data_IF_458610248180
#
_entry.id   IF_458610248180
#
_cell.length_a   1.000
_cell.length_b   1.000
_cell.length_c   1.000
_cell.angle_alpha   90.00
_cell.angle_beta   90.00
_cell.angle_gamma   90.00
#
_symmetry.space_group_name_H-M   'P 1'
#
loop_
_entity.id
_entity.type
_entity.pdbx_description
1 polymer ?
#
# COMPACT_ATOMS: atom_id res chain seq x y z
N UNK A 1 71.43 11.24 -2.37
CA UNK A 1 72.25 10.32 -2.94
C UNK A 1 72.19 9.30 -3.62
N UNK A 2 72.78 9.10 -4.66
CA UNK A 2 72.79 9.39 -6.11
C UNK A 2 73.81 8.64 -6.97
N UNK A 3 73.65 8.72 -8.87
CA UNK A 3 73.39 9.62 -9.27
C UNK A 3 73.48 9.34 -10.81
N UNK A 4 72.97 9.09 -11.26
CA UNK A 4 72.89 8.60 -13.43
C UNK A 4 74.54 7.87 -13.10
N UNK A 5 74.84 7.30 -14.37
CA UNK A 5 74.67 7.10 -16.07
C UNK A 5 74.88 5.55 -16.33
N UNK A 6 74.08 5.30 -17.22
CA UNK A 6 73.99 6.22 -18.55
C UNK A 6 75.70 5.95 -19.88
N UNK A 7 76.37 4.43 -20.07
CA UNK A 7 76.58 4.64 -21.90
C UNK A 7 76.77 3.38 -22.70
N UNK A 8 76.23 3.28 -23.26
CA UNK A 8 76.49 3.82 -24.86
C UNK A 8 77.89 3.02 -25.48
N UNK A 9 77.98 2.19 -26.77
CA UNK A 9 78.94 1.55 -27.37
C UNK A 9 79.15 0.61 -28.07
N UNK A 10 78.84 0.09 -29.36
CA UNK A 10 79.70 0.33 -31.00
C UNK A 10 81.03 -0.35 -30.48
N UNK A 11 81.01 -1.22 -31.79
CA UNK A 11 80.42 -1.82 -33.26
C UNK A 11 81.91 -2.47 -33.81
N UNK A 12 81.42 -3.05 -34.88
CA UNK A 12 82.29 -3.94 -36.04
C UNK A 12 83.57 -4.35 -35.13
N UNK A 13 84.35 -5.50 -35.91
CA UNK A 13 84.48 -5.83 -37.22
C UNK A 13 84.66 -7.50 -37.63
N UNK A 14 84.47 -7.88 -38.77
CA UNK A 14 85.49 -8.11 -39.56
C UNK A 14 85.67 -9.61 -39.40
N UNK A 15 86.35 -10.97 -40.72
CA UNK A 15 86.23 -11.19 -41.69
C UNK A 15 86.55 -12.54 -41.50
N UNK A 16 86.46 -13.74 -43.36
CA UNK A 16 86.93 -13.38 -44.21
C UNK A 16 86.02 -14.24 -45.22
N UNK A 17 86.55 -14.57 -46.46
CA UNK A 17 85.96 -15.75 -47.51
C UNK A 17 85.37 -16.74 -46.74
N UNK A 18 84.88 -17.82 -48.27
CA UNK A 18 84.90 -17.49 -49.59
C UNK A 18 84.40 -19.21 -50.17
N UNK A 19 84.10 -19.13 -51.21
CA UNK A 19 83.28 -20.17 -52.00
C UNK A 19 82.47 -21.25 -51.28
N UNK A 20 81.80 -22.51 -52.32
CA UNK A 20 81.81 -22.60 -53.80
C UNK A 20 80.15 -23.11 -54.07
N UNK A 21 79.93 -22.38 -55.43
CA UNK A 21 78.31 -22.42 -56.31
C UNK A 21 78.48 -23.67 -56.94
N UNK A 22 78.19 -24.61 -56.29
CA UNK A 22 77.67 -25.86 -57.00
C UNK A 22 76.15 -25.94 -57.00
N UNK A 23 76.08 -26.10 -58.63
CA UNK A 23 74.53 -26.12 -58.64
C UNK A 23 73.76 -27.31 -58.86
N UNK A 24 72.31 -27.71 -57.65
CA UNK A 24 71.28 -28.74 -58.00
C UNK A 24 70.03 -28.32 -58.28
N UNK A 25 69.68 -29.90 -58.63
CA UNK A 25 68.36 -29.46 -59.70
C UNK A 25 67.16 -29.11 -58.68
N UNK A 26 66.02 -28.46 -59.29
CA UNK A 26 64.54 -27.70 -58.32
C UNK A 26 63.95 -29.02 -58.42
N UNK A 27 63.24 -29.32 -57.45
CA UNK A 27 62.44 -30.18 -56.77
C UNK A 27 61.58 -29.41 -57.20
N UNK A 28 60.22 -30.40 -57.23
CA UNK A 28 58.30 -29.53 -58.45
C UNK A 28 57.73 -30.17 -56.94
N UNK A 29 57.51 -28.44 -56.10
CA UNK A 29 56.61 -28.69 -55.39
C UNK A 29 55.29 -28.64 -55.61
N UNK A 30 54.43 -29.37 -54.87
CA UNK A 30 53.14 -29.82 -54.70
C UNK A 30 52.29 -29.45 -53.70
N UNK A 31 51.97 -28.12 -53.75
CA UNK A 31 51.21 -27.43 -53.09
C UNK A 31 50.15 -26.27 -53.28
N UNK A 32 48.99 -26.87 -54.01
CA UNK A 32 47.64 -25.80 -54.27
C UNK A 32 46.92 -25.46 -53.02
N UNK A 33 47.61 -24.43 -52.62
CA UNK A 33 46.20 -24.02 -51.27
C UNK A 33 45.57 -23.10 -51.85
N UNK A 34 44.47 -22.98 -52.08
CA UNK A 34 43.38 -21.24 -52.74
C UNK A 34 43.01 -21.27 -51.34
N UNK A 35 43.45 -19.81 -50.83
CA UNK A 35 42.48 -18.94 -49.82
C UNK A 35 41.22 -18.82 -49.59
N UNK A 36 40.61 -19.80 -48.48
CA UNK A 36 39.29 -20.15 -48.40
C UNK A 36 38.19 -18.57 -48.05
N UNK A 37 37.95 -17.77 -48.41
CA UNK A 37 37.37 -16.72 -48.41
C UNK A 37 35.62 -17.29 -47.29
N UNK A 38 35.96 -16.83 -45.92
CA UNK A 38 34.89 -17.48 -45.55
C UNK A 38 33.56 -16.32 -46.10
N UNK A 39 32.43 -17.28 -46.45
CA UNK A 39 31.33 -16.46 -46.65
C UNK A 39 30.87 -16.01 -45.31
N UNK A 40 30.00 -14.56 -46.01
CA UNK A 40 29.20 -14.06 -44.56
C UNK A 40 27.91 -15.01 -44.81
N UNK A 41 27.63 -15.20 -43.31
CA UNK A 41 26.19 -16.00 -43.26
C UNK A 41 25.00 -15.67 -43.87
N UNK A 42 23.91 -16.82 -44.15
CA UNK A 42 23.00 -15.88 -44.69
C UNK A 42 22.22 -15.54 -44.25
N UNK A 43 21.53 -14.04 -44.79
CA UNK A 43 20.87 -12.79 -44.36
C UNK A 43 19.38 -13.83 -43.96
N UNK A 44 19.28 -14.15 -44.24
CA UNK A 44 18.29 -15.25 -43.31
C UNK A 44 18.23 -15.64 -42.08
N UNK A 45 19.03 -16.58 -41.71
CA UNK A 45 19.75 -16.73 -40.51
C UNK A 45 20.07 -15.51 -39.63
N UNK A 46 20.96 -14.70 -40.17
CA UNK A 46 21.15 -13.06 -39.65
C UNK A 46 19.71 -12.35 -39.14
N UNK A 47 18.65 -12.52 -39.97
CA UNK A 47 16.84 -12.33 -39.57
C UNK A 47 16.53 -12.67 -38.22
N UNK A 48 16.86 -14.10 -38.41
CA UNK A 48 16.28 -15.18 -37.64
C UNK A 48 16.56 -14.53 -36.10
N UNK A 49 18.11 -14.76 -36.00
CA UNK A 49 19.29 -14.08 -34.75
C UNK A 49 18.98 -12.98 -34.54
N UNK A 50 18.69 -12.19 -35.06
CA UNK A 50 18.15 -10.68 -35.04
C UNK A 50 16.75 -10.76 -33.75
N UNK A 51 15.77 -11.39 -34.72
CA UNK A 51 14.38 -11.80 -34.02
C UNK A 51 14.48 -11.98 -32.39
N UNK A 52 14.97 -13.02 -32.70
CA UNK A 52 15.16 -14.15 -31.63
C UNK A 52 15.96 -12.97 -30.11
N UNK A 53 16.71 -12.12 -30.88
CA UNK A 53 17.51 -12.02 -29.21
C UNK A 53 16.76 -10.49 -29.05
N UNK A 54 15.89 -10.05 -29.89
CA UNK A 54 15.62 -8.52 -29.54
C UNK A 54 14.19 -9.62 -28.46
N UNK A 55 13.39 -10.59 -28.65
CA UNK A 55 12.56 -11.06 -28.21
C UNK A 55 13.04 -11.41 -26.32
N UNK A 56 14.74 -12.11 -26.49
CA UNK A 56 15.18 -12.07 -25.12
C UNK A 56 15.10 -10.79 -24.60
N UNK A 57 16.10 -9.89 -25.15
CA UNK A 57 16.40 -9.06 -24.38
C UNK A 57 14.75 -7.69 -24.02
N UNK A 58 13.81 -8.05 -25.00
CA UNK A 58 12.33 -7.94 -24.02
C UNK A 58 12.18 -8.69 -23.07
N UNK A 59 12.47 -9.88 -22.99
CA UNK A 59 11.93 -10.61 -21.79
C UNK A 59 12.93 -10.37 -20.51
N UNK A 60 14.38 -9.73 -20.69
CA UNK A 60 15.02 -9.93 -19.66
C UNK A 60 14.21 -8.39 -19.32
N UNK A 61 14.27 -7.07 -19.94
CA UNK A 61 13.73 -5.82 -19.74
C UNK A 61 12.64 -6.35 -19.19
N UNK A 62 11.49 -7.13 -19.67
CA UNK A 62 10.61 -7.07 -18.57
C UNK A 62 10.66 -7.83 -17.40
N UNK A 63 11.47 -8.87 -16.92
CA UNK A 63 11.71 -9.46 -15.83
C UNK A 63 12.36 -8.63 -15.03
N UNK A 64 13.54 -7.59 -15.17
CA UNK A 64 13.79 -6.57 -15.03
C UNK A 64 13.22 -5.44 -14.28
N UNK A 65 12.17 -4.86 -14.74
CA UNK A 65 10.49 -4.43 -14.68
C UNK A 65 9.99 -4.84 -13.44
N UNK A 66 9.71 -6.40 -13.45
CA UNK A 66 9.22 -7.15 -12.81
C UNK A 66 9.66 -7.33 -11.43
N UNK A 67 11.15 -7.11 -11.10
CA UNK A 67 12.01 -7.60 -10.14
C UNK A 67 11.97 -6.17 -9.42
N UNK A 68 12.59 -5.01 -10.32
CA UNK A 68 12.68 -3.96 -9.62
C UNK A 68 12.28 -3.08 -9.54
N UNK A 69 10.54 -3.18 -9.58
CA UNK A 69 9.16 -2.42 -9.80
C UNK A 69 9.43 -1.14 -9.09
N UNK A 70 9.66 -0.53 -10.81
CA UNK A 70 10.50 1.34 -11.00
C UNK A 70 8.91 1.92 -10.82
N UNK A 71 9.00 2.65 -9.15
CA UNK A 71 7.65 4.39 -9.08
C UNK A 71 6.82 4.46 -10.35
N UNK A 72 7.84 4.51 -11.40
CA UNK A 72 7.39 4.63 -12.70
C UNK A 72 5.78 3.46 -13.05
N UNK A 73 6.40 2.71 -12.66
CA UNK A 73 5.30 1.23 -13.27
C UNK A 73 4.22 1.35 -12.04
N UNK A 74 4.75 1.41 -11.10
CA UNK A 74 3.62 1.38 -9.84
C UNK A 74 2.91 2.80 -9.93
N UNK A 75 3.30 3.91 -10.68
CA UNK A 75 2.26 5.13 -10.48
C UNK A 75 1.32 4.36 -11.88
N UNK A 76 1.47 4.19 -13.08
CA UNK A 76 1.05 3.51 -14.07
C UNK A 76 0.01 2.68 -13.61
N UNK A 77 0.40 1.69 -12.65
CA UNK A 77 -0.59 0.75 -12.60
C UNK A 77 -1.52 1.44 -11.11
N UNK A 78 -1.32 2.25 -10.47
CA UNK A 78 -2.25 2.68 -9.73
C UNK A 78 -3.44 3.36 -10.36
N UNK A 79 -2.99 4.47 -11.34
CA UNK A 79 -4.13 5.08 -12.23
C UNK A 79 -4.49 4.33 -12.72
N UNK A 80 -3.67 3.19 -13.64
CA UNK A 80 -5.20 2.08 -14.21
C UNK A 80 -5.81 1.49 -13.82
N UNK A 81 -5.51 1.08 -11.93
CA UNK A 81 -6.69 0.73 -11.15
C UNK A 81 -7.27 1.73 -10.89
N UNK A 82 -7.44 3.24 -10.65
CA UNK A 82 -8.36 4.11 -10.23
C UNK A 82 -9.03 4.38 -11.25
N UNK A 83 -8.56 4.46 -12.73
CA UNK A 83 -9.47 4.32 -14.04
C UNK A 83 -10.41 3.09 -13.88
N UNK A 84 -10.11 2.45 -13.81
CA UNK A 84 -11.26 0.97 -13.83
C UNK A 84 -11.88 1.12 -12.53
N UNK A 85 -11.94 1.64 -11.53
CA UNK A 85 -12.58 2.13 -10.50
C UNK A 85 -13.60 3.02 -11.00
N UNK A 86 -13.48 3.94 -11.45
CA UNK A 86 -13.95 5.18 -12.08
C UNK A 86 -15.24 4.57 -13.37
N UNK A 87 -14.47 3.81 -14.29
CA UNK A 87 -15.55 3.13 -15.38
C UNK A 87 -16.32 2.03 -15.04
N UNK A 88 -15.80 1.85 -13.60
CA UNK A 88 -16.87 0.47 -13.07
C UNK A 88 -18.06 1.23 -12.49
N UNK A 89 -18.13 2.53 -12.19
CA UNK A 89 -19.02 3.99 -11.25
C UNK A 89 -19.07 3.08 -10.15
N UNK A 90 -20.38 3.55 -9.37
CA UNK A 90 -21.34 3.71 -8.83
C UNK A 90 -21.29 2.34 -7.92
N UNK A 91 -21.48 1.89 -6.78
CA UNK A 91 -21.94 0.95 -6.11
C UNK A 91 -22.77 0.80 -4.88
N UNK A 92 -23.90 0.74 -5.37
CA UNK A 92 -25.24 0.58 -3.90
C UNK A 92 -24.73 -0.26 -2.83
N UNK A 93 -24.33 0.61 -1.58
CA UNK A 93 -23.89 0.09 -0.59
C UNK A 93 -24.69 -0.83 -0.05
N UNK A 94 -23.70 -1.46 0.82
CA UNK A 94 -24.96 -2.71 1.37
C UNK A 94 -25.88 -1.99 2.68
N UNK A 95 -27.09 -2.49 2.85
CA UNK A 95 -28.39 -1.71 3.78
C UNK A 95 -27.56 -2.06 5.31
N UNK A 96 -26.68 -3.07 5.43
CA UNK A 96 -26.20 -3.33 6.78
C UNK A 96 -25.11 -2.68 7.54
N UNK A 97 -24.61 -1.73 6.95
CA UNK A 97 -23.93 -0.33 7.32
C UNK A 97 -24.47 1.05 7.42
N UNK A 98 -24.83 1.84 8.61
CA UNK A 98 -24.86 3.10 8.23
C UNK A 98 -23.74 3.99 8.59
N UNK A 99 -23.69 4.91 7.73
CA UNK A 99 -22.64 6.05 7.82
C UNK A 99 -23.37 7.52 8.49
N UNK A 100 -22.91 7.66 9.71
CA UNK A 100 -23.31 9.03 10.52
C UNK A 100 -22.32 9.79 10.01
N UNK A 101 -21.98 10.77 9.27
CA UNK A 101 -21.28 11.76 8.39
C UNK A 101 -21.25 13.05 10.01
N UNK A 102 -19.72 13.64 9.78
CA UNK A 102 -19.78 14.81 10.32
C UNK A 102 -18.99 15.97 8.53
N UNK A 103 -19.39 16.64 8.23
CA UNK A 103 -19.76 17.89 7.81
C UNK A 103 -19.54 18.79 7.73
N UNK A 104 -19.14 19.69 6.41
CA UNK A 104 -18.90 21.57 6.87
C UNK A 104 -20.26 21.49 7.07
N UNK A 105 -21.89 21.18 6.78
CA UNK A 105 -22.96 21.78 7.41
C UNK A 105 -23.23 21.05 8.78
N UNK A 106 -22.62 20.11 9.53
CA UNK A 106 -22.94 19.50 10.65
C UNK A 106 -21.94 20.58 11.56
N UNK A 107 -21.24 20.59 11.30
CA UNK A 107 -19.67 21.91 11.78
C UNK A 107 -20.36 23.35 11.68
N UNK A 108 -21.21 23.55 10.89
CA UNK A 108 -21.57 24.77 10.37
C UNK A 108 -23.25 24.64 11.45
N UNK A 109 -23.49 24.25 12.60
CA UNK A 109 -24.47 24.32 13.01
C UNK A 109 -24.42 24.65 14.37
N UNK A 110 -22.74 25.17 14.66
CA UNK A 110 -22.76 26.04 16.02
C UNK A 110 -23.81 27.01 16.04
N UNK A 111 -23.41 27.72 14.76
CA UNK A 111 -24.28 29.08 14.42
C UNK A 111 -25.95 28.50 14.63
N UNK A 112 -26.24 28.44 14.85
CA UNK A 112 -27.81 27.91 14.76
C UNK A 112 -28.03 27.69 16.12
N UNK A 113 -27.53 27.19 17.49
CA UNK A 113 -27.61 26.87 18.37
C UNK A 113 -27.55 28.93 19.25
N UNK A 114 -26.29 29.32 18.41
CA UNK A 114 -26.15 30.47 18.72
C UNK A 114 -27.57 31.17 18.36
N UNK A 115 -28.58 31.55 17.36
CA UNK A 115 -29.66 32.26 17.28
C UNK A 115 -30.36 32.31 18.21
N UNK A 116 -31.14 30.88 18.65
CA UNK A 116 -32.02 30.33 20.23
C UNK A 116 -31.85 29.15 20.44
N UNK A 117 -31.02 29.69 21.63
CA UNK A 117 -30.48 28.31 22.63
C UNK A 117 -31.90 27.59 23.21
N UNK A 118 -32.67 28.03 23.22
CA UNK A 118 -33.93 27.27 23.49
C UNK A 118 -34.53 26.26 23.17
N UNK A 119 -35.05 26.93 21.76
CA UNK A 119 -35.39 26.09 20.56
C UNK A 119 -34.53 25.29 20.36
N UNK A 120 -33.13 25.03 20.17
CA UNK A 120 -31.82 24.72 19.96
C UNK A 120 -31.13 24.09 20.92
N UNK A 121 -31.77 23.72 22.28
CA UNK A 121 -31.00 22.87 23.47
C UNK A 121 -30.55 21.55 22.63
N UNK A 122 -30.99 21.19 22.08
CA UNK A 122 -30.37 19.65 21.61
C UNK A 122 -29.10 19.62 21.24
N UNK A 123 -28.79 21.09 20.61
CA UNK A 123 -27.16 21.21 19.74
C UNK A 123 -26.46 21.67 20.98
N UNK A 124 -26.74 21.58 21.70
CA UNK A 124 -25.43 22.12 23.01
C UNK A 124 -24.47 21.65 23.06
N UNK A 125 -24.22 20.15 23.29
CA UNK A 125 -23.25 19.31 23.07
C UNK A 125 -22.37 19.25 21.91
N UNK A 126 -23.02 19.81 20.42
CA UNK A 126 -21.94 20.29 19.37
C UNK A 126 -22.09 21.52 18.98
N UNK A 127 -21.76 22.48 19.84
CA UNK A 127 -21.86 23.58 19.34
C UNK A 127 -20.50 23.91 18.98
N UNK A 128 -19.32 23.76 19.12
CA UNK A 128 -18.29 24.04 19.20
C UNK A 128 -16.95 22.64 19.13
N UNK A 129 -16.04 22.92 18.07
CA UNK A 129 -15.16 21.72 17.89
C UNK A 129 -13.95 21.92 18.78
N UNK A 130 -13.31 20.79 19.33
CA UNK A 130 -13.94 19.83 19.46
C UNK A 130 -15.26 19.45 20.42
N UNK A 131 -16.31 18.67 19.42
CA UNK A 131 -17.50 18.51 20.16
C UNK A 131 -17.60 17.60 21.83
N UNK A 132 -18.43 18.07 22.58
CA UNK A 132 -18.83 17.26 24.09
C UNK A 132 -18.47 16.16 23.86
N UNK A 133 -17.74 15.11 24.97
CA UNK A 133 -18.13 13.39 24.96
C UNK A 133 -19.95 13.12 25.38
N UNK A 134 -20.63 13.36 25.88
CA UNK A 134 -21.91 13.98 25.79
C UNK A 134 -22.56 13.50 24.34
N UNK A 135 -21.91 14.18 23.43
CA UNK A 135 -22.45 14.37 21.99
C UNK A 135 -22.24 12.68 21.63
N UNK A 136 -21.19 12.43 21.76
CA UNK A 136 -20.84 10.49 21.23
C UNK A 136 -21.80 9.72 21.86
N UNK A 137 -21.79 9.71 23.47
CA UNK A 137 -22.37 9.40 24.24
C UNK A 137 -24.11 9.06 23.92
N UNK A 138 -24.67 10.04 23.28
CA UNK A 138 -26.00 9.99 23.30
C UNK A 138 -26.43 9.53 21.84
N UNK A 139 -25.28 9.86 20.73
CA UNK A 139 -25.49 8.97 19.81
C UNK A 139 -25.07 7.44 19.00
N UNK A 140 -24.23 6.54 20.48
CA UNK A 140 -23.75 5.57 20.44
C UNK A 140 -24.94 4.95 21.06
N UNK A 141 -25.05 5.33 22.38
CA UNK A 141 -26.17 4.93 22.93
C UNK A 141 -27.50 4.73 22.49
N UNK A 142 -28.37 5.94 21.15
CA UNK A 142 -29.12 5.93 20.15
C UNK A 142 -29.15 5.06 19.31
N UNK A 143 -27.86 4.34 18.68
CA UNK A 143 -27.49 3.88 17.55
C UNK A 143 -27.36 2.22 17.93
N UNK A 144 -27.00 1.83 19.36
CA UNK A 144 -27.01 0.46 19.63
C UNK A 144 -28.30 0.22 20.76
N UNK A 145 -29.07 0.97 20.57
CA UNK A 145 -30.01 0.79 21.74
C UNK A 145 -31.17 0.52 20.32
N UNK A 146 -31.45 0.80 19.08
CA UNK A 146 -32.03 0.81 17.27
C UNK A 146 -31.46 -0.58 16.97
N UNK A 147 -30.36 -0.97 17.52
CA UNK A 147 -30.05 -2.80 17.33
C UNK A 147 -28.67 -2.40 16.29
N UNK A 148 -28.17 -1.57 16.09
CA UNK A 148 -26.95 -1.16 15.82
C UNK A 148 -25.78 -2.79 16.53
N UNK A 149 -24.98 -3.56 16.02
CA UNK A 149 -24.52 -4.97 16.45
C UNK A 149 -23.28 -3.88 17.32
N UNK A 150 -22.52 -2.88 16.09
CA UNK A 150 -21.19 -2.39 16.76
C UNK A 150 -21.59 -0.96 16.34
N UNK A 151 -21.11 0.28 17.31
CA UNK A 151 -20.85 1.45 16.67
C UNK A 151 -19.13 1.84 16.56
N UNK A 152 -18.88 1.71 15.43
CA UNK A 152 -17.72 2.77 15.05
C UNK A 152 -17.57 4.25 15.14
N UNK A 153 -16.31 4.75 16.11
CA UNK A 153 -16.10 6.25 15.98
C UNK A 153 -14.92 6.89 15.26
N UNK A 154 -15.03 7.55 14.58
CA UNK A 154 -14.09 8.00 13.62
C UNK A 154 -13.17 9.31 13.83
N UNK A 155 -13.18 9.51 14.75
CA UNK A 155 -12.64 10.55 16.18
C UNK A 155 -11.58 10.11 17.23
N UNK A 156 -10.43 10.34 17.33
CA UNK A 156 -9.59 10.22 18.00
C UNK A 156 -9.42 11.04 19.44
N UNK A 157 -10.04 10.20 20.31
CA UNK A 157 -10.17 10.40 21.65
C UNK A 157 -9.11 10.47 22.85
N UNK A 158 -8.35 11.04 22.48
CA UNK A 158 -6.93 10.64 23.12
C UNK A 158 -6.74 11.64 24.57
N UNK A 159 -6.94 12.93 24.47
CA UNK A 159 -6.96 13.93 25.53
C UNK A 159 -7.99 14.06 26.44
N UNK A 160 -7.84 14.40 27.28
CA UNK A 160 -9.34 15.02 28.32
C UNK A 160 -10.26 15.53 27.63
N UNK A 161 -11.73 15.81 27.78
CA UNK A 161 -12.65 16.90 27.28
C UNK A 161 -12.13 18.49 28.13
N UNK A 162 -12.24 19.13 27.17
CA UNK A 162 -12.02 20.19 27.37
C UNK A 162 -13.06 20.96 28.30
N UNK A 163 -14.39 20.13 28.29
CA UNK A 163 -15.51 20.54 28.98
C UNK A 163 -15.30 19.56 30.62
N UNK A 164 -14.16 19.32 31.04
CA UNK A 164 -14.10 18.52 32.56
C UNK A 164 -14.64 16.94 32.27
N UNK A 165 -14.11 16.81 33.58
CA UNK A 165 -13.57 15.07 33.78
C UNK A 165 -15.56 14.21 33.64
N UNK A 166 -16.44 15.44 34.21
CA UNK A 166 -17.70 15.19 33.76
C UNK A 166 -18.60 14.49 32.81
N UNK A 167 -17.78 14.97 31.49
CA UNK A 167 -18.23 15.01 30.13
C UNK A 167 -17.14 13.57 29.46
N UNK A 168 -16.33 13.46 30.29
CA UNK A 168 -15.25 12.35 29.81
C UNK A 168 -16.09 11.12 30.26
N UNK A 169 -16.33 10.89 31.65
CA UNK A 169 -17.91 10.04 32.17
C UNK A 169 -18.68 10.03 31.79
N UNK A 170 -19.31 10.47 30.86
CA UNK A 170 -20.69 10.69 30.62
C UNK A 170 -20.72 9.50 29.23
N UNK A 171 -19.31 9.38 28.21
CA UNK A 171 -18.88 8.85 27.40
C UNK A 171 -18.26 7.45 27.91
N UNK A 172 -17.77 7.49 28.89
CA UNK A 172 -17.47 6.16 29.68
C UNK A 172 -18.73 5.50 30.10
N UNK A 173 -19.11 6.01 30.74
CA UNK A 173 -20.80 5.66 31.25
C UNK A 173 -21.54 4.29 30.34
N UNK A 174 -21.56 4.93 28.78
CA UNK A 174 -21.77 4.11 28.04
C UNK A 174 -21.21 2.96 26.98
N UNK A 175 -19.66 3.82 27.77
CA UNK A 175 -18.81 2.21 26.96
C UNK A 175 -19.18 1.39 27.97
N UNK A 176 -19.07 1.44 29.20
CA UNK A 176 -19.70 0.15 30.09
C UNK A 176 -20.26 -0.55 30.29
N UNK A 177 -21.66 0.29 29.86
CA UNK A 177 -23.25 -0.63 29.11
C UNK A 177 -22.80 -1.72 28.02
N UNK A 178 -22.09 -1.09 27.39
CA UNK A 178 -22.16 -2.16 26.00
C UNK A 178 -20.08 -2.26 25.46
N UNK A 179 -20.17 -2.81 26.44
CA UNK A 179 -18.41 -3.45 26.07
C UNK A 179 -18.58 -4.09 24.95
N UNK A 180 -17.23 -3.81 24.32
CA UNK A 180 -16.41 -4.74 23.08
C UNK A 180 -17.72 -4.23 21.93
N UNK A 181 -18.87 -3.18 22.05
CA UNK A 181 -19.84 -3.43 21.03
C UNK A 181 -18.80 -1.63 20.45
N UNK A 182 -18.51 -0.65 21.12
CA UNK A 182 -18.25 0.38 20.51
C UNK A 182 -16.28 0.12 20.63
N UNK A 183 -16.15 0.62 18.86
CA UNK A 183 -14.67 0.93 18.56
C UNK A 183 -14.45 2.21 18.34
N UNK A 184 -13.12 2.54 19.07
CA UNK A 184 -12.97 4.40 19.18
C UNK A 184 -11.55 3.69 17.91
N UNK A 185 -10.86 5.17 17.36
CA UNK A 185 -10.19 5.75 16.50
C UNK A 185 -8.48 5.61 17.56
N UNK A 186 -7.80 4.85 16.92
CA UNK A 186 -6.67 5.31 17.49
C UNK A 186 -5.86 5.86 16.36
N UNK A 187 -4.56 6.48 16.30
CA UNK A 187 -3.75 6.77 15.56
C UNK A 187 -2.25 6.90 15.32
N UNK A 188 -1.37 6.77 14.53
CA UNK A 188 -0.16 6.70 14.40
C UNK A 188 0.08 8.36 13.87
N UNK A 189 0.88 9.25 14.57
CA UNK A 189 1.45 10.53 14.02
C UNK A 189 2.86 10.43 14.39
N UNK A 190 3.44 11.43 13.35
CA UNK A 190 4.84 11.34 13.14
C UNK A 190 5.66 12.31 13.55
N UNK A 191 6.24 12.15 15.30
CA UNK A 191 6.98 13.71 15.95
C UNK A 191 8.45 13.77 14.93
N UNK A 192 8.05 14.59 14.54
CA UNK A 192 9.37 15.61 13.52
C UNK A 192 10.88 16.09 14.24
N UNK A 193 10.02 16.60 15.51
CA UNK A 193 10.47 17.35 16.31
C UNK A 193 12.21 16.83 16.66
N UNK A 194 12.46 15.47 16.29
CA UNK A 194 13.94 15.14 16.98
C UNK A 194 15.20 15.10 16.45
N UNK A 195 16.03 15.37 16.68
CA UNK A 195 17.44 16.11 15.81
C UNK A 195 17.97 14.03 15.58
N UNK A 196 17.41 13.58 15.64
CA UNK A 196 17.66 11.76 15.64
C UNK A 196 16.94 10.96 14.32
N UNK A 197 15.43 12.11 14.00
CA UNK A 197 15.07 10.92 13.27
C UNK A 197 13.56 11.38 14.05
N UNK A 198 12.67 10.73 12.90
CA UNK A 198 11.19 10.61 12.98
C UNK A 198 11.02 9.61 14.19
N UNK A 199 10.05 9.72 14.82
CA UNK A 199 9.57 9.12 15.61
C UNK A 199 7.65 8.76 15.23
N UNK A 200 7.47 7.23 15.32
CA UNK A 200 6.07 6.90 15.07
C UNK A 200 5.56 6.80 16.42
N UNK A 201 4.45 7.81 17.04
CA UNK A 201 3.78 7.66 18.38
C UNK A 201 2.33 7.25 18.02
N UNK A 202 2.17 6.42 18.77
CA UNK A 202 0.28 6.01 18.53
C UNK A 202 -0.61 6.59 19.54
N UNK A 203 -0.68 7.70 18.80
CA UNK A 203 -2.07 8.20 19.95
C UNK A 203 -3.42 7.66 19.65
N UNK A 204 -3.73 7.18 21.45
CA UNK A 204 -4.78 6.72 21.88
C UNK A 204 -5.78 6.59 22.37
N UNK A 205 -7.39 6.58 21.91
CA UNK A 205 -8.22 6.91 23.35
C UNK A 205 -8.14 6.87 24.37
N UNK A 206 -8.17 7.35 25.10
CA UNK A 206 -8.04 7.53 26.90
C UNK A 206 -7.92 6.23 27.78
N UNK A 207 -7.16 5.79 28.56
CA UNK A 207 -7.12 4.60 29.16
C UNK A 207 -8.72 4.73 30.19
N UNK A 208 -9.25 5.67 30.51
CA UNK A 208 -10.47 5.71 31.12
C UNK A 208 -11.76 5.00 29.80
N UNK A 209 -11.41 5.43 28.75
CA UNK A 209 -12.67 4.70 27.56
C UNK A 209 -11.94 2.83 27.26
N UNK A 210 -10.77 2.93 27.08
CA UNK A 210 -10.35 1.60 27.31
C UNK A 210 -10.70 0.61 28.00
N UNK A 211 -10.45 0.97 29.35
CA UNK A 211 -10.90 0.31 30.81
C UNK A 211 -12.17 0.19 30.53
N UNK A 212 -12.81 0.95 30.09
CA UNK A 212 -14.85 0.53 29.94
C UNK A 212 -14.91 -0.35 28.55
N UNK A 213 -14.31 -0.83 28.50
CA UNK A 213 -14.40 -2.10 27.14
C UNK A 213 -14.59 -0.92 26.03
N UNK A 214 -14.17 0.14 25.61
CA UNK A 214 -14.04 0.34 24.19
C UNK A 214 -12.86 -0.59 23.76
N UNK A 215 -13.37 -0.99 22.22
CA UNK A 215 -12.13 -1.96 21.28
C UNK A 215 -11.79 -0.18 20.83
N UNK A 216 -10.31 -0.76 20.46
CA UNK A 216 -9.85 0.08 19.62
C UNK A 216 -8.98 -0.27 18.29
N UNK A 217 -8.81 0.61 17.17
CA UNK A 217 -7.88 0.55 15.72
C UNK A 217 -7.80 1.44 14.77
N UNK A 218 -6.65 1.78 14.65
CA UNK A 218 -6.10 2.47 13.82
C UNK A 218 -6.59 2.82 12.36
N UNK A 219 -6.78 4.39 11.94
CA UNK A 219 -7.17 4.99 11.17
C UNK A 219 -6.31 5.15 9.66
N UNK A 220 -4.86 4.99 10.05
CA UNK A 220 -4.13 5.63 9.00
C UNK A 220 -4.74 4.57 7.75
N UNK A 221 -4.18 4.95 6.60
CA UNK A 221 -4.21 4.39 5.45
C UNK A 221 -2.75 4.79 4.51
N UNK A 222 -2.32 3.90 4.14
CA UNK A 222 -1.23 4.13 3.48
C UNK A 222 -1.17 4.83 1.94
N UNK A 223 -0.84 5.76 2.05
CA UNK A 223 -0.60 6.37 0.44
C UNK A 223 0.05 5.46 -0.54
N UNK A 224 -0.41 5.61 -2.04
CA UNK A 224 0.33 5.18 -2.90
C UNK A 224 1.18 5.75 -3.72
N UNK A 225 1.87 5.22 -4.64
CA UNK A 225 3.01 6.21 -5.42
C UNK A 225 2.39 7.16 -5.96
N UNK A 226 0.93 7.08 -6.59
CA UNK A 226 0.17 8.18 -7.24
C UNK A 226 -0.75 8.83 -6.52
N UNK A 227 -0.58 9.16 -5.03
CA UNK A 227 -1.19 10.32 -4.15
C UNK A 227 -2.57 9.25 -3.76
N UNK A 228 -2.74 8.49 -4.03
CA UNK A 228 -4.26 8.06 -3.77
C UNK A 228 -3.92 6.45 -2.96
N UNK A 229 -5.14 5.91 -2.36
CA UNK A 229 -5.06 4.61 -1.58
C UNK A 229 -6.26 3.73 -2.32
N UNK A 230 -5.50 2.69 -2.63
CA UNK A 230 -6.14 1.73 -2.99
C UNK A 230 -6.06 0.41 -2.34
N UNK A 231 -5.15 0.37 -1.11
CA UNK A 231 -4.94 -0.89 -0.38
C UNK A 231 -5.81 -0.41 0.98
N UNK A 232 -6.67 -1.43 1.46
CA UNK A 232 -6.72 -1.03 2.71
C UNK A 232 -6.02 -0.49 4.48
N UNK A 233 -6.45 -0.79 5.12
CA UNK A 233 -5.95 -0.19 6.44
C UNK A 233 -4.24 -1.11 7.12
N UNK A 234 -4.54 -2.22 6.42
CA UNK A 234 -4.15 -3.61 7.31
C UNK A 234 -3.12 -3.74 7.05
N UNK A 235 -2.37 -2.79 5.82
CA UNK A 235 -1.20 -2.76 5.24
C UNK A 235 0.23 -1.70 5.47
N UNK A 236 -0.93 -0.64 6.26
CA UNK A 236 -0.07 0.75 6.88
C UNK A 236 0.80 0.05 7.43
N UNK A 237 0.40 -0.57 8.81
CA UNK A 237 1.96 -1.06 9.53
C UNK A 237 2.83 -2.01 9.36
N UNK A 238 2.47 -2.50 7.85
CA UNK A 238 3.74 -3.51 7.39
C UNK A 238 4.39 -2.80 6.41
N UNK A 239 3.81 -1.51 5.81
CA UNK A 239 4.56 -0.37 5.19
C UNK A 239 5.06 0.03 6.33
N UNK A 240 4.64 0.56 7.74
CA UNK A 240 5.27 1.57 8.27
C UNK A 240 7.00 0.75 8.98
N UNK A 241 6.62 -0.21 9.21
CA UNK A 241 8.05 -1.23 9.76
C UNK A 241 8.86 -1.51 8.56
N UNK A 242 8.25 -1.07 7.52
CA UNK A 242 9.60 -1.18 6.34
C UNK A 242 9.91 -0.22 6.19
N UNK A 243 10.10 0.82 6.48
CA UNK A 243 10.32 2.31 6.67
C UNK A 243 11.18 2.32 7.84
N UNK A 244 10.68 1.98 9.04
CA UNK A 244 10.85 2.76 10.32
C UNK A 244 11.33 1.26 11.32
N UNK A 245 12.65 0.69 11.07
CA UNK A 245 12.69 -0.34 11.70
C UNK A 245 12.93 -0.37 13.25
N UNK A 246 13.13 0.53 13.82
CA UNK A 246 12.80 1.15 15.36
C UNK A 246 11.70 1.02 15.71
N UNK A 247 10.74 1.34 15.03
CA UNK A 247 8.83 1.23 15.01
C UNK A 247 9.12 -0.36 14.80
N UNK A 248 9.45 -0.85 14.23
CA UNK A 248 9.38 -2.30 14.37
C UNK A 248 9.45 -3.06 15.21
N UNK A 249 10.48 -3.23 15.95
CA UNK A 249 11.15 -3.21 16.91
C UNK A 249 9.97 -2.88 18.35
N UNK A 250 9.84 -1.84 18.89
CA UNK A 250 8.94 -1.41 19.66
C UNK A 250 7.49 -2.61 19.53
N UNK A 251 7.04 -2.89 18.26
CA UNK A 251 5.87 -3.64 18.07
C UNK A 251 5.71 -5.75 18.26
N UNK A 252 6.96 -6.02 18.40
CA UNK A 252 7.52 -7.21 18.44
C UNK A 252 6.97 -7.29 19.82
N UNK A 253 7.48 -6.94 20.55
CA UNK A 253 6.90 -7.57 22.05
C UNK A 253 5.26 -7.59 22.28
N UNK A 254 4.29 -6.97 21.66
CA UNK A 254 2.92 -6.74 21.92
C UNK A 254 2.10 -7.31 20.53
N UNK A 255 0.67 -7.39 20.89
CA UNK A 255 -0.38 -7.64 20.27
C UNK A 255 -0.07 -6.60 19.07
N UNK A 256 0.08 -6.81 17.68
CA UNK A 256 0.13 -6.04 16.33
C UNK A 256 -1.48 -5.20 16.35
N UNK A 257 -0.99 -3.84 15.99
CA UNK A 257 -2.33 -3.22 16.56
C UNK A 257 -3.28 -3.04 14.88
N UNK A 258 -4.78 -3.19 15.49
CA UNK A 258 -5.46 -3.72 14.24
C UNK A 258 -5.82 -2.32 13.64
N UNK A 259 -6.44 -2.59 12.10
CA UNK A 259 -7.02 -1.33 11.38
C UNK A 259 -8.40 -1.45 12.26
N UNK A 260 -8.96 0.08 12.22
CA UNK A 260 -10.21 0.26 12.38
C UNK A 260 -11.14 -0.20 12.06
N UNK A 261 -11.36 -0.72 10.53
CA UNK A 261 -12.01 -1.61 9.91
C UNK A 261 -11.99 -3.05 10.09
N UNK A 262 -11.03 -3.68 10.35
CA UNK A 262 -10.70 -5.38 11.26
C UNK A 262 -11.17 -5.11 12.88
N UNK A 263 -10.91 -3.96 13.53
CA UNK A 263 -11.46 -4.05 14.67
C UNK A 263 -13.13 -4.16 15.03
N UNK A 264 -13.33 -3.17 13.65
CA UNK A 264 -15.17 -3.20 13.75
C UNK A 264 -15.77 -4.84 13.02
N UNK A 265 -15.10 -5.12 12.19
CA UNK A 265 -15.63 -6.09 11.76
C UNK A 265 -15.36 -7.40 12.88
N UNK A 266 -14.58 -7.64 13.48
CA UNK A 266 -13.95 -8.51 14.97
C UNK A 266 -15.25 -8.57 15.75
N UNK A 267 -15.51 -6.46 16.43
CA UNK A 267 -16.14 -6.87 17.27
C UNK A 267 -17.77 -6.87 16.97
N UNK A 268 -18.20 -6.51 15.68
CA UNK A 268 -19.70 -7.28 15.12
C UNK A 268 -19.71 -8.46 14.55
N UNK A 269 -18.70 -9.35 14.96
CA UNK A 269 -18.40 -10.56 14.61
C UNK A 269 -19.37 -10.60 12.91
N UNK A 270 -18.62 -10.05 12.08
CA UNK A 270 -18.81 -10.11 10.94
C UNK A 270 -17.68 -11.47 10.56
N UNK A 271 -17.94 -11.63 8.81
CA UNK A 271 -17.07 -12.26 8.54
C UNK A 271 -15.55 -11.13 7.77
N UNK A 272 -14.19 -11.76 8.20
CA UNK A 272 -13.24 -11.03 7.88
C UNK A 272 -13.33 -11.25 6.66
N UNK A 273 -13.24 -10.07 5.42
CA UNK A 273 -12.66 -10.03 3.92
C UNK A 273 -11.86 -8.99 4.18
N UNK A 274 -10.91 -8.60 4.96
CA UNK A 274 -9.26 -7.92 4.92
C UNK A 274 -8.10 -8.80 4.82
N UNK A 275 -7.45 -8.20 4.08
CA UNK A 275 -6.23 -9.30 4.07
C UNK A 275 -5.39 -9.61 5.42
N UNK A 276 -5.20 -10.83 5.65
CA UNK A 276 -4.04 -11.09 6.94
C UNK A 276 -3.22 -9.95 6.44
N UNK A 277 -2.28 -9.44 8.00
CA UNK A 277 -1.17 -8.83 7.94
C UNK A 277 -0.29 -9.56 7.50
N UNK A 278 1.09 -8.60 7.06
CA UNK A 278 1.82 -9.55 6.09
C UNK A 278 2.09 -10.72 7.17
N UNK A 279 2.69 -9.82 8.44
CA UNK A 279 3.19 -11.53 9.44
C UNK A 279 2.60 -12.59 9.43
N UNK A 280 0.95 -12.71 8.89
CA UNK A 280 0.36 -13.77 8.92
C UNK A 280 -0.04 -14.39 7.94
N UNK A 281 0.27 -13.38 6.34
CA UNK A 281 0.21 -13.59 4.96
C UNK A 281 1.73 -14.89 4.81
N UNK A 282 1.30 -15.88 3.73
CA UNK A 282 2.51 -16.57 3.13
C UNK A 282 3.28 -16.07 2.41
N UNK A 283 4.60 -15.88 2.10
CA UNK A 283 5.98 -15.72 1.62
C UNK A 283 5.23 -15.30 0.48
N UNK A 284 5.52 -13.99 -0.18
CA UNK A 284 5.35 -13.02 -1.58
C UNK A 284 5.99 -14.74 -2.53
N UNK A 285 5.22 -15.36 -3.61
CA UNK A 285 6.10 -16.45 -4.23
C UNK A 285 4.86 -17.62 -3.97
N UNK A 286 4.42 -17.62 -3.17
CA UNK A 286 3.05 -18.22 -2.59
C UNK A 286 1.36 -18.04 -3.37
N UNK A 287 1.90 -18.03 -4.74
CA UNK A 287 0.51 -17.88 -5.69
C UNK A 287 -0.49 -18.55 -5.28
N UNK A 288 -1.48 -17.70 -4.11
CA UNK A 288 -2.70 -17.44 -4.36
C UNK A 288 -3.59 -17.32 -4.83
N UNK A 289 -3.75 -18.44 -5.84
CA UNK A 289 -4.88 -18.51 -6.72
C UNK A 289 -6.23 -18.49 -5.96
N UNK A 290 -6.81 -17.17 -6.21
CA UNK A 290 -8.03 -17.09 -5.68
C UNK A 290 -8.82 -17.59 -6.35
N UNK A 291 -9.41 -18.91 -6.51
CA UNK A 291 -10.30 -19.40 -7.63
C UNK A 291 -11.67 -18.77 -7.72
N UNK A 292 -11.31 -17.94 -8.79
CA UNK A 292 -12.20 -17.37 -9.67
C UNK A 292 -13.98 -18.42 -9.45
N UNK A 293 -15.08 -17.80 -8.91
CA UNK A 293 -16.00 -18.65 -8.85
C UNK A 293 -16.77 -18.90 -9.68
N UNK A 294 -17.20 -19.49 -10.87
CA UNK A 294 -17.82 -19.48 -12.17
C UNK A 294 -19.16 -20.05 -11.62
N UNK A 295 -19.68 -19.02 -11.35
CA UNK A 295 -21.49 -19.09 -11.17
C UNK A 295 -21.84 -17.61 -11.41
N UNK A 296 -21.26 -17.18 -12.21
CA UNK A 296 -22.30 -16.11 -13.16
C UNK A 296 -24.00 -16.94 -13.92
N UNK A 297 -24.47 -16.95 -12.79
CA UNK A 297 -25.72 -17.55 -12.81
C UNK A 297 -26.43 -16.18 -13.55
N UNK A 298 -26.82 -16.07 -14.88
CA UNK A 298 -27.73 -14.89 -15.03
C UNK A 298 -29.29 -15.42 -14.70
N UNK A 299 -29.97 -15.34 -13.61
CA UNK A 299 -30.94 -15.61 -13.12
C UNK A 299 -31.66 -14.66 -14.15
N UNK A 300 -32.89 -15.28 -15.39
CA UNK A 300 -33.70 -13.93 -15.96
C UNK A 300 -34.75 -13.13 -15.47
N UNK A 301 -34.44 -12.25 -15.47
CA UNK A 301 -35.85 -11.27 -14.52
C UNK A 301 -37.31 -11.96 -15.33
N UNK A 302 -38.18 -11.67 -14.13
CA UNK A 302 -39.51 -12.36 -14.79
C UNK A 302 -40.15 -10.74 -15.68
N UNK A 303 -40.65 -10.98 -16.81
CA UNK A 303 -40.91 -9.97 -17.35
C UNK A 303 -42.02 -9.25 -16.98
N UNK A 304 -42.34 -8.04 -16.27
CA UNK A 304 -43.79 -7.38 -16.12
C UNK A 304 -44.26 -7.24 -17.29
N UNK A 305 -45.46 -7.38 -17.21
CA UNK A 305 -46.82 -7.39 -18.23
C UNK A 305 -47.24 -6.55 -18.16
N UNK A 306 -47.33 -5.58 -19.14
CA UNK A 306 -48.20 -4.46 -19.54
C UNK A 306 -49.26 -3.52 -18.15
N UNK A 307 -50.07 -4.87 -17.46
CA UNK A 307 -51.40 -4.70 -17.13
C UNK A 307 -51.54 -4.12 -15.76
N UNK A 308 -50.49 -3.60 -15.11
CA UNK A 308 -50.77 -2.86 -14.24
C UNK A 308 -50.66 -1.62 -13.80
N UNK A 309 -50.90 -0.99 -15.01
CA UNK A 309 -51.16 0.45 -14.93
C UNK A 309 -52.76 1.14 -15.02
N UNK A 310 -53.71 0.49 -14.10
CA UNK A 310 -54.71 0.91 -13.45
C UNK A 310 -55.68 0.34 -12.60
N UNK A 311 -55.78 0.93 -11.08
CA UNK A 311 -56.09 1.08 -9.85
C UNK A 311 -55.39 2.29 -9.01
N UNK A 312 -56.74 2.63 -8.44
CA UNK A 312 -56.71 3.71 -6.97
C UNK A 312 -55.63 3.54 -6.62
#
# INVERSE_FOLDING_TARGET
MSRIQRTTGQQDSNEIETAELTQAKPFRAIASASPHRLQPLPRWIQSFGRRNAIASLGAVAAGAIAVLNPTLVQILERNAQTLFFELRGPVTPPNTIALVTIDDATLGQAGIYQQDPVEFAELEPIQSWPWKRLAYARVIERLLTAGAKVVAVDVVLSSPSSYGDADDQALRAVLERYPGRVVLAEQFVTTEDLAQGSLYQRDMPQPSFRSAGAVTGFINLALEPNGKIHRFGEIFVDELVRQDSLFGLLLEDGERPKSFARATLQAAAAPDRLPPPMSQAAPPGSGVVVPARKHFFLRPQPQLSPDSLLES
#
